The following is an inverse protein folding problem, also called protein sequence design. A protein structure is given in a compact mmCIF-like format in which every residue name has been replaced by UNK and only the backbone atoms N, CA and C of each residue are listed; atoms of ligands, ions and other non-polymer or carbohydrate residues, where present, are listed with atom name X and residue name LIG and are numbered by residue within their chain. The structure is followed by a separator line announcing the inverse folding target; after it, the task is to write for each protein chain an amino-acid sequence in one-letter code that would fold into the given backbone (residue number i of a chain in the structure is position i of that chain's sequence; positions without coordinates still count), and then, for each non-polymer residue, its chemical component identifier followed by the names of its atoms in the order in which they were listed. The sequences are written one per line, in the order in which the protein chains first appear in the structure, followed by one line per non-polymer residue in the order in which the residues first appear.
data_IF_612714716522
#
_entry.id   IF_612714716522
#
_cell.length_a   1.000
_cell.length_b   1.000
_cell.length_c   1.000
_cell.angle_alpha   90.00
_cell.angle_beta   90.00
_cell.angle_gamma   90.00
#
_symmetry.space_group_name_H-M   'P 1'
#
loop_
_entity.id
_entity.type
_entity.pdbx_description
1 polymer ?
#
# COMPACT_ATOMS: atom_id res chain seq x y z
N UNK A 1 -10.29 11.88 -27.04
CA UNK A 1 -9.38 12.66 -26.51
C UNK A 1 -8.67 12.07 -25.30
N UNK A 2 -7.48 12.16 -25.29
CA UNK A 2 -6.16 10.48 -25.45
C UNK A 2 -6.76 9.91 -24.16
N UNK A 3 -6.87 8.78 -23.96
CA UNK A 3 -7.22 7.58 -23.19
C UNK A 3 -6.17 7.04 -22.16
N UNK A 4 -4.99 7.90 -21.16
CA UNK A 4 -4.14 7.84 -20.78
C UNK A 4 -4.29 8.78 -19.36
N UNK A 5 -3.59 7.84 -18.64
CA UNK A 5 -3.30 8.41 -16.95
C UNK A 5 -2.54 9.68 -17.05
N UNK A 6 -1.93 10.27 -18.21
CA UNK A 6 -1.51 11.69 -18.06
C UNK A 6 -2.81 12.65 -18.32
N UNK A 7 -2.66 13.53 -17.73
CA UNK A 7 -3.78 14.28 -17.27
C UNK A 7 -3.38 16.18 -17.12
N UNK A 8 -2.92 16.62 -17.83
CA UNK A 8 -2.07 18.05 -17.89
C UNK A 8 -2.90 18.97 -17.34
N UNK A 9 -2.26 19.84 -15.80
CA UNK A 9 -3.20 21.14 -15.57
C UNK A 9 -4.31 20.39 -14.32
N UNK A 10 -3.88 19.15 -14.13
CA UNK A 10 -5.15 18.31 -13.10
C UNK A 10 -5.27 19.54 -11.94
N UNK A 11 -4.12 19.59 -11.25
CA UNK A 11 -3.61 19.88 -9.85
C UNK A 11 -4.14 21.42 -9.74
N UNK A 12 -4.77 22.10 -11.45
CA UNK A 12 -5.56 23.17 -11.60
C UNK A 12 -6.48 23.50 -11.55
N UNK A 13 -7.58 22.57 -11.18
CA UNK A 13 -8.74 22.03 -11.63
C UNK A 13 -9.57 22.11 -10.53
N UNK A 14 -10.73 22.65 -10.34
CA UNK A 14 -11.88 22.58 -9.16
C UNK A 14 -12.09 20.75 -8.72
N UNK A 15 -12.09 20.38 -7.30
CA UNK A 15 -12.68 19.00 -7.32
C UNK A 15 -13.48 18.44 -7.94
N UNK A 16 -14.64 19.18 -8.62
CA UNK A 16 -15.47 19.11 -8.80
C UNK A 16 -15.08 18.35 -10.61
N UNK A 17 -14.53 19.34 -11.12
CA UNK A 17 -14.06 19.11 -12.54
C UNK A 17 -12.72 18.19 -12.77
N UNK A 18 -11.84 17.89 -11.61
CA UNK A 18 -11.43 16.94 -11.04
C UNK A 18 -12.05 15.69 -11.32
N UNK A 19 -13.06 15.60 -10.76
CA UNK A 19 -14.04 14.30 -10.58
C UNK A 19 -14.77 13.79 -11.48
N UNK A 20 -15.30 15.22 -12.72
CA UNK A 20 -15.48 14.78 -13.78
C UNK A 20 -14.24 14.09 -15.36
N UNK A 21 -12.92 15.03 -14.61
CA UNK A 21 -12.04 13.92 -15.37
C UNK A 21 -11.82 12.68 -15.41
N UNK A 22 -11.88 12.59 -13.95
CA UNK A 22 -11.70 11.02 -13.22
C UNK A 22 -12.90 10.39 -14.34
N UNK A 23 -14.29 10.92 -13.68
CA UNK A 23 -15.60 9.57 -14.64
C UNK A 23 -15.69 9.57 -15.80
N UNK A 24 -14.52 10.60 -16.68
CA UNK A 24 -14.59 10.22 -18.26
C UNK A 24 -13.62 9.09 -18.20
N UNK A 25 -12.26 9.01 -17.59
CA UNK A 25 -11.59 8.44 -17.97
C UNK A 25 -12.06 6.95 -17.51
N UNK A 26 -12.70 6.95 -16.42
CA UNK A 26 -13.38 5.28 -15.64
C UNK A 26 -14.30 5.15 -15.89
N UNK A 27 -14.80 5.98 -16.99
CA UNK A 27 -16.16 5.71 -17.51
C UNK A 27 -17.63 5.35 -16.18
N UNK A 28 -17.40 6.30 -15.22
CA UNK A 28 -18.13 6.82 -14.07
C UNK A 28 -19.20 7.17 -14.57
N UNK A 29 -20.27 6.56 -13.85
CA UNK A 29 -22.22 6.88 -14.00
C UNK A 29 -21.82 8.16 -13.42
N UNK A 30 -22.98 9.29 -13.78
CA UNK A 30 -23.17 10.20 -12.57
C UNK A 30 -23.57 10.10 -11.29
N UNK A 31 -23.98 8.70 -10.96
CA UNK A 31 -24.38 8.50 -9.37
C UNK A 31 -22.50 8.44 -8.90
N UNK A 32 -21.96 7.45 -9.30
CA UNK A 32 -20.17 6.97 -9.17
C UNK A 32 -19.99 8.47 -9.19
N UNK A 33 -19.98 9.47 -10.14
CA UNK A 33 -18.95 10.84 -9.57
C UNK A 33 -19.95 11.59 -8.60
N UNK A 34 -20.98 11.44 -8.40
CA UNK A 34 -21.94 12.04 -6.82
C UNK A 34 -20.99 11.56 -5.76
N UNK A 35 -21.16 10.28 -5.54
CA UNK A 35 -20.22 9.50 -4.26
C UNK A 35 -18.51 9.88 -4.41
N UNK A 36 -17.84 10.68 -5.17
CA UNK A 36 -16.62 11.20 -4.91
C UNK A 36 -16.87 12.73 -4.49
N UNK A 37 -17.98 13.13 -4.16
CA UNK A 37 -18.37 14.20 -2.94
C UNK A 37 -18.61 14.11 -1.26
N UNK A 38 -18.39 15.00 -1.09
CA UNK A 38 -18.42 14.77 0.64
C UNK A 38 -19.54 13.94 1.48
N UNK A 39 -20.99 14.38 0.54
CA UNK A 39 -22.11 13.70 0.82
C UNK A 39 -22.25 12.32 0.02
N UNK A 40 -21.40 12.46 -0.84
CA UNK A 40 -21.87 11.26 -1.55
C UNK A 40 -20.85 9.75 -0.80
N UNK A 41 -20.29 9.75 0.38
CA UNK A 41 -19.57 9.05 1.24
C UNK A 41 -19.81 8.41 1.60
N UNK A 42 -19.31 7.47 3.00
CA UNK A 42 -20.16 6.84 3.74
C UNK A 42 -20.85 7.35 4.77
N UNK A 43 -22.08 6.73 4.60
CA UNK A 43 -22.99 6.82 5.73
C UNK A 43 -22.57 6.20 7.29
N UNK A 44 -23.75 7.38 8.27
CA UNK A 44 -23.66 6.56 9.38
C UNK A 44 -23.94 5.12 9.73
N UNK A 45 -24.88 4.98 9.22
CA UNK A 45 -25.65 3.63 9.35
C UNK A 45 -25.13 2.73 8.58
N UNK A 46 -24.47 3.05 7.80
CA UNK A 46 -23.78 1.98 6.84
C UNK A 46 -22.33 1.90 7.82
N UNK A 47 -21.77 2.97 7.78
CA UNK A 47 -20.63 2.60 9.41
C UNK A 47 -20.88 1.89 10.64
N UNK A 48 -21.88 2.45 11.16
CA UNK A 48 -22.53 1.38 12.28
C UNK A 48 -22.64 -0.05 12.00
N UNK A 49 -23.14 -0.22 10.98
CA UNK A 49 -22.65 -1.80 10.52
C UNK A 49 -21.08 -2.50 10.01
N UNK A 50 -20.39 -1.85 9.86
CA UNK A 50 -19.12 -1.60 9.81
C UNK A 50 -18.43 -2.19 10.64
N UNK A 51 -18.33 -1.14 12.09
CA UNK A 51 -17.47 -1.59 13.08
C UNK A 51 -18.35 -1.01 14.36
N UNK A 52 -18.04 -1.56 15.76
CA UNK A 52 -18.63 -1.53 16.86
C UNK A 52 -18.58 -0.26 17.13
N UNK A 53 -19.56 0.38 18.55
CA UNK A 53 -19.94 1.96 19.17
C UNK A 53 -19.54 3.09 18.07
N UNK A 54 -20.26 2.96 17.18
CA UNK A 54 -20.16 4.12 16.18
C UNK A 54 -20.63 5.39 16.33
N UNK A 55 -20.18 6.26 16.57
CA UNK A 55 -20.48 8.00 16.84
C UNK A 55 -20.10 8.97 15.77
N UNK A 56 -19.54 8.72 14.71
CA UNK A 56 -19.63 9.61 13.54
C UNK A 56 -18.70 8.55 12.30
N UNK A 57 -18.67 9.25 11.72
CA UNK A 57 -17.45 9.08 10.39
C UNK A 57 -16.15 10.10 10.14
N UNK A 58 -14.98 9.88 10.16
CA UNK A 58 -13.97 10.52 9.65
C UNK A 58 -13.44 10.03 8.65
N UNK A 59 -13.04 11.64 7.70
CA UNK A 59 -12.54 11.51 6.78
C UNK A 59 -11.88 11.69 6.64
N UNK A 60 -10.76 11.26 5.22
CA UNK A 60 -9.80 11.33 4.79
C UNK A 60 -9.83 12.01 3.57
N UNK A 61 -8.61 13.17 3.29
CA UNK A 61 -8.55 13.36 1.67
C UNK A 61 -8.69 12.48 0.42
N UNK A 62 -9.64 12.39 -0.63
CA UNK A 62 -9.29 12.09 -1.50
C UNK A 62 -8.38 12.06 -2.77
N UNK A 63 -7.87 11.79 -3.27
CA UNK A 63 -6.73 12.44 -3.94
C UNK A 63 -6.44 11.38 -5.08
N UNK A 64 -6.10 11.54 -6.66
CA UNK A 64 -5.99 10.92 -7.61
C UNK A 64 -4.47 10.87 -8.15
N UNK A 65 -3.81 10.35 -8.13
CA UNK A 65 -1.91 10.34 -8.74
C UNK A 65 -2.13 10.32 -9.79
N UNK A 66 -1.20 10.50 -11.30
CA UNK A 66 -1.77 10.21 -12.66
C UNK A 66 -0.41 9.64 -12.87
N UNK A 67 -0.60 9.91 -14.54
CA UNK A 67 0.98 9.05 -14.86
C UNK A 67 1.16 7.93 -15.06
N UNK A 68 0.92 6.78 -13.98
CA UNK A 68 1.16 5.61 -13.72
C UNK A 68 0.59 4.63 -14.87
N UNK A 69 1.87 4.06 -15.39
CA UNK A 69 1.95 2.93 -16.49
C UNK A 69 2.41 1.80 -16.07
N UNK A 70 1.50 0.63 -15.56
CA UNK A 70 2.24 -0.99 -14.79
C UNK A 70 1.39 -1.54 -16.31
N UNK A 71 2.63 -2.69 -16.62
CA UNK A 71 2.68 -3.41 -17.84
C UNK A 71 1.77 -3.03 -18.82
N UNK A 72 2.40 -1.87 -19.53
CA UNK A 72 2.01 -1.17 -20.71
C UNK A 72 0.69 -0.62 -20.80
N UNK A 73 -0.15 -0.84 -19.61
CA UNK A 73 -1.68 0.03 -19.07
C UNK A 73 -1.18 1.09 -18.06
N UNK A 74 -2.24 1.96 -18.77
CA UNK A 74 -2.33 3.36 -17.82
C UNK A 74 -3.46 3.40 -16.62
N UNK A 75 -2.89 3.62 -15.51
CA UNK A 75 -4.15 3.66 -14.07
C UNK A 75 -3.96 5.08 -13.65
N UNK A 76 -4.88 5.63 -13.30
CA UNK A 76 -5.14 6.76 -12.53
C UNK A 76 -5.12 6.21 -11.09
N UNK A 77 -4.46 6.65 -9.67
CA UNK A 77 -4.09 5.87 -8.48
C UNK A 77 -5.64 6.35 -7.43
N UNK A 78 -6.24 6.30 -7.19
CA UNK A 78 -6.96 6.78 -5.76
C UNK A 78 -6.22 6.60 -4.79
N UNK A 79 -5.94 7.61 -4.25
CA UNK A 79 -4.87 7.86 -2.94
C UNK A 79 -5.88 8.27 -1.62
N UNK A 80 -6.05 7.79 -0.51
CA UNK A 80 -6.95 8.08 0.90
C UNK A 80 -5.47 8.75 1.74
N UNK A 81 -5.32 9.90 1.59
CA UNK A 81 -3.59 10.29 3.11
C UNK A 81 -3.92 11.26 2.77
N UNK A 82 -3.70 12.05 4.44
CA UNK A 82 -3.75 13.34 4.67
C UNK A 82 -2.19 14.18 4.65
N UNK A 83 -1.39 13.84 4.67
CA UNK A 83 -0.08 14.16 4.18
C UNK A 83 0.14 15.23 2.75
N UNK A 84 0.62 15.91 3.39
CA UNK A 84 0.94 16.85 1.46
C UNK A 84 1.64 16.29 0.59
N UNK A 85 2.05 16.47 -0.42
CA UNK A 85 3.30 16.12 -1.20
C UNK A 85 3.19 14.59 -1.81
N UNK A 86 2.29 13.93 -0.87
CA UNK A 86 2.69 12.32 -1.36
C UNK A 86 1.91 12.15 -2.85
N UNK A 87 0.79 12.33 -3.05
CA UNK A 87 -0.04 12.13 -4.19
C UNK A 87 0.77 13.18 -5.45
N UNK A 88 1.35 14.53 -5.03
CA UNK A 88 1.89 14.92 -6.53
C UNK A 88 3.20 14.07 -6.54
N UNK A 89 4.41 13.72 -5.70
CA UNK A 89 5.20 12.99 -5.31
C UNK A 89 5.34 11.89 -6.12
N UNK A 90 4.05 11.18 -5.86
CA UNK A 90 4.38 9.75 -6.87
C UNK A 90 3.69 10.14 -8.35
N UNK A 91 3.07 10.82 -8.54
CA UNK A 91 2.48 11.60 -9.85
C UNK A 91 3.64 11.95 -11.04
N UNK A 92 4.86 12.60 -9.99
CA UNK A 92 5.81 13.26 -10.51
C UNK A 92 6.97 12.05 -10.85
N UNK A 93 7.20 11.65 -10.31
CA UNK A 93 8.23 9.90 -10.35
C UNK A 93 7.52 9.03 -11.46
N UNK A 94 6.24 8.81 -11.42
CA UNK A 94 5.51 8.23 -12.05
C UNK A 94 5.83 8.63 -13.97
N UNK A 95 5.93 10.19 -13.66
CA UNK A 95 6.06 10.63 -15.16
C UNK A 95 7.10 10.87 -15.94
N UNK A 96 8.28 10.33 -14.51
CA UNK A 96 9.61 9.86 -14.78
C UNK A 96 9.89 8.90 -15.38
N UNK A 97 9.36 7.46 -14.66
CA UNK A 97 9.33 6.17 -15.09
C UNK A 97 8.75 6.20 -16.64
N UNK A 98 7.69 7.06 -16.59
CA UNK A 98 7.26 6.81 -18.01
C UNK A 98 7.66 6.77 -19.14
N UNK A 99 8.54 7.88 -19.63
CA UNK A 99 9.58 8.41 -19.90
C UNK A 99 10.51 7.10 -20.83
N UNK A 100 10.66 5.67 -19.87
CA UNK A 100 11.35 4.37 -20.21
C UNK A 100 10.14 3.31 -20.75
N UNK A 101 8.94 3.79 -20.81
CA UNK A 101 7.80 3.28 -20.75
C UNK A 101 6.97 2.68 -19.48
N UNK A 102 6.69 3.23 -18.44
CA UNK A 102 6.29 2.88 -17.54
C UNK A 102 7.07 1.67 -16.23
N UNK A 103 6.25 1.64 -15.50
CA UNK A 103 6.70 -0.06 -14.43
C UNK A 103 6.42 -1.26 -15.56
N UNK A 104 7.00 -2.11 -14.88
CA UNK A 104 6.29 -3.47 -15.32
C UNK A 104 6.41 -4.21 -13.63
N UNK A 105 5.67 -4.60 -13.58
CA UNK A 105 5.12 -5.62 -12.54
C UNK A 105 4.38 -7.34 -12.75
N UNK A 106 4.88 -7.86 -11.61
CA UNK A 106 4.29 -9.35 -11.23
C UNK A 106 3.90 -9.36 -10.04
N UNK A 107 3.06 -10.51 -9.94
CA UNK A 107 2.61 -10.91 -8.59
C UNK A 107 2.66 -12.54 -8.70
N UNK A 108 2.48 -13.48 -7.16
CA UNK A 108 2.43 -14.77 -7.19
C UNK A 108 1.10 -15.05 -7.08
N UNK A 109 0.64 -16.00 -6.97
CA UNK A 109 -0.71 -16.34 -6.46
C UNK A 109 -0.81 -15.87 -5.08
N UNK A 110 -2.17 -16.02 -5.00
CA UNK A 110 -2.71 -15.49 -4.00
C UNK A 110 -2.66 -16.34 -2.56
N UNK A 111 -1.66 -17.06 -2.44
CA UNK A 111 -1.53 -17.91 -0.90
C UNK A 111 -1.32 -17.13 -0.07
N UNK A 112 -2.36 -17.14 0.81
CA UNK A 112 -2.40 -16.71 2.41
C UNK A 112 -1.65 -18.06 3.15
N UNK A 113 -1.08 -17.84 4.23
CA UNK A 113 -0.65 -18.89 5.26
C UNK A 113 -1.66 -19.34 6.76
N UNK A 114 -2.26 -20.10 6.45
CA UNK A 114 -3.31 -20.32 8.23
C UNK A 114 -2.18 -20.92 8.86
N UNK A 115 -2.36 -20.34 10.08
CA UNK A 115 -1.42 -21.42 11.15
C UNK A 115 -1.93 -22.21 12.27
N UNK A 116 -1.68 -23.35 12.06
CA UNK A 116 -1.99 -23.66 13.71
C UNK A 116 -1.11 -24.93 14.35
N UNK A 117 -1.16 -23.95 16.11
CA UNK A 117 0.14 -23.94 16.69
C UNK A 117 -0.72 -25.47 17.33
N UNK A 118 0.35 -25.99 17.89
CA UNK A 118 0.25 -27.81 18.31
C UNK A 118 1.52 -27.70 19.76
N UNK A 119 1.07 -27.97 20.52
CA UNK A 119 1.81 -28.04 21.94
C UNK A 119 1.29 -29.32 22.65
N UNK A 120 2.48 -29.84 23.88
CA UNK A 120 2.39 -31.25 24.42
C UNK A 120 2.84 -32.24 23.47
N UNK A 121 3.21 -32.25 22.35
CA UNK A 121 3.64 -33.20 20.84
C UNK A 121 5.01 -33.79 21.66
N UNK A 122 4.54 -35.27 22.13
CA UNK A 122 5.61 -35.95 22.48
C UNK A 122 7.03 -36.41 21.31
N UNK A 123 6.57 -36.85 20.17
CA UNK A 123 7.36 -36.46 19.12
C UNK A 123 7.25 -35.81 18.27
N UNK A 124 8.07 -34.51 18.10
CA UNK A 124 7.63 -33.74 17.02
C UNK A 124 7.75 -34.67 15.49
N UNK A 125 9.06 -35.55 15.46
CA UNK A 125 9.36 -35.92 14.08
C UNK A 125 8.01 -36.88 13.76
N UNK A 126 7.47 -37.70 14.56
CA UNK A 126 6.55 -38.67 14.14
C UNK A 126 5.50 -38.01 14.16
N UNK A 127 4.78 -36.92 14.58
CA UNK A 127 3.61 -36.03 14.31
C UNK A 127 4.00 -35.38 13.10
N UNK A 128 5.08 -34.81 12.84
CA UNK A 128 5.13 -34.31 11.56
C UNK A 128 5.29 -34.91 10.18
N UNK A 129 5.33 -36.50 10.41
CA UNK A 129 5.73 -37.58 9.28
C UNK A 129 3.53 -37.46 9.00
N UNK A 130 3.45 -38.38 10.39
CA UNK A 130 2.09 -38.28 10.40
C UNK A 130 1.11 -37.33 9.49
N UNK A 131 1.39 -35.50 9.71
CA UNK A 131 0.54 -34.64 9.10
C UNK A 131 1.08 -34.81 7.71
N UNK A 132 2.29 -34.73 7.44
CA UNK A 132 2.58 -34.96 5.64
C UNK A 132 1.89 -36.37 5.37
N UNK A 133 1.64 -36.92 5.94
CA UNK A 133 1.26 -38.20 5.34
C UNK A 133 -0.28 -38.38 4.92
N UNK A 134 -0.82 -37.65 6.21
CA UNK A 134 -2.15 -37.64 5.76
C UNK A 134 -2.56 -35.69 5.27
N UNK A 135 -1.25 -35.27 4.41
CA UNK A 135 -1.65 -34.25 3.45
C UNK A 135 -2.84 -33.82 2.64
N UNK A 136 -3.20 -34.98 2.10
CA UNK A 136 -4.10 -35.01 1.05
C UNK A 136 -5.42 -35.01 1.62
N UNK A 137 -5.88 -35.59 2.96
CA UNK A 137 -6.70 -35.98 4.09
C UNK A 137 -7.02 -34.26 4.78
N UNK A 138 -5.79 -33.65 4.97
CA UNK A 138 -5.65 -32.13 5.15
C UNK A 138 -6.42 -31.09 4.33
N UNK A 139 -5.57 -31.60 3.21
CA UNK A 139 -5.74 -29.93 2.18
C UNK A 139 -7.72 -30.61 1.72
N UNK A 140 -8.03 -32.06 1.70
CA UNK A 140 -9.47 -31.87 1.12
C UNK A 140 -10.09 -31.11 2.06
N UNK A 141 -10.26 -32.03 3.40
CA UNK A 141 -10.93 -31.28 4.50
C UNK A 141 -10.74 -29.69 4.61
N UNK A 142 -10.02 -28.79 4.34
CA UNK A 142 -9.99 -27.63 3.98
C UNK A 142 -11.01 -26.85 3.16
N UNK A 143 -10.69 -27.92 1.95
CA UNK A 143 -11.29 -27.29 0.77
C UNK A 143 -12.90 -28.06 1.21
N UNK A 144 -13.19 -28.86 1.78
CA UNK A 144 -15.14 -28.87 2.16
C UNK A 144 -15.67 -27.55 2.72
N UNK A 145 -14.89 -26.70 3.52
CA UNK A 145 -15.08 -25.39 3.95
C UNK A 145 -16.03 -24.53 3.27
N UNK A 146 -15.02 -24.22 2.38
CA UNK A 146 -15.86 -23.00 0.97
C UNK A 146 -15.73 -23.74 -0.29
N UNK A 147 -17.50 -24.16 -0.59
CA UNK A 147 -17.39 -24.40 -1.82
C UNK A 147 -17.65 -23.34 -3.27
N UNK A 148 -17.65 -22.07 -2.52
CA UNK A 148 -17.93 -21.49 -3.58
C UNK A 148 -16.27 -20.82 -4.04
N UNK A 149 -15.29 -20.80 -2.94
CA UNK A 149 -13.87 -20.24 -3.40
C UNK A 149 -13.75 -21.57 -3.93
N UNK A 150 -13.80 -23.03 -3.84
CA UNK A 150 -13.22 -23.83 -4.88
C UNK A 150 -13.63 -24.02 -6.19
N UNK A 151 -14.76 -23.58 -6.59
CA UNK A 151 -15.73 -23.18 -7.57
C UNK A 151 -15.05 -22.21 -8.57
N UNK A 152 -14.33 -21.25 -7.98
CA UNK A 152 -13.80 -20.26 -8.33
C UNK A 152 -11.91 -20.47 -8.52
N UNK A 153 -12.23 -21.63 -8.32
CA UNK A 153 -10.40 -22.41 -8.54
C UNK A 153 -9.59 -21.76 -7.63
N UNK A 154 -9.95 -21.82 -6.37
CA UNK A 154 -9.49 -21.27 -4.73
C UNK A 154 -8.94 -22.13 -4.00
N UNK A 155 -8.66 -21.97 -2.78
CA UNK A 155 -9.14 -23.07 -1.99
C UNK A 155 -7.45 -23.43 -0.79
N UNK A 156 -7.69 -24.72 -0.36
CA UNK A 156 -6.26 -25.30 0.69
C UNK A 156 -5.61 -25.91 -1.06
N UNK A 157 -4.10 -25.73 -0.84
CA UNK A 157 -2.96 -26.27 -1.97
C UNK A 157 -2.00 -27.05 -1.54
N UNK A 158 -1.63 -26.83 -0.47
CA UNK A 158 -0.46 -27.90 1.01
C UNK A 158 -0.78 -27.42 1.82
N UNK A 159 0.27 -27.61 2.33
CA UNK A 159 0.46 -27.85 4.13
C UNK A 159 1.93 -27.70 4.10
N UNK A 160 2.78 -27.31 5.25
CA UNK A 160 3.89 -26.92 5.23
C UNK A 160 3.88 -27.39 7.34
N UNK A 161 4.76 -28.04 7.50
CA UNK A 161 4.90 -28.19 9.20
C UNK A 161 6.42 -27.80 9.71
N UNK A 162 6.77 -26.49 10.12
CA UNK A 162 7.76 -26.47 11.12
C UNK A 162 7.74 -26.76 12.62
N UNK A 163 8.99 -27.14 13.23
CA UNK A 163 9.18 -27.32 13.85
C UNK A 163 9.96 -26.54 15.24
N UNK A 164 9.63 -25.99 15.96
CA UNK A 164 10.01 -25.20 17.07
C UNK A 164 10.43 -26.09 18.48
N UNK A 165 11.51 -26.37 18.77
CA UNK A 165 11.98 -27.57 19.78
C UNK A 165 12.29 -26.46 20.92
N UNK A 166 12.61 -25.49 21.00
CA UNK A 166 12.86 -24.62 22.07
C UNK A 166 11.77 -23.92 22.23
N UNK A 167 11.17 -23.21 23.65
CA UNK A 167 10.65 -21.87 23.69
C UNK A 167 10.22 -22.18 25.59
N UNK A 168 9.67 -20.68 25.68
CA UNK A 168 9.69 -20.83 27.13
C UNK A 168 8.34 -21.87 27.33
N UNK A 169 7.61 -22.37 26.94
CA UNK A 169 6.54 -23.25 27.15
C UNK A 169 6.95 -24.72 26.46
N UNK A 170 7.77 -24.70 26.09
CA UNK A 170 7.96 -25.94 25.76
C UNK A 170 8.22 -26.35 24.25
N UNK A 171 8.33 -27.67 23.59
CA UNK A 171 8.47 -27.44 21.93
C UNK A 171 7.25 -27.22 21.39
N UNK A 172 7.03 -26.96 20.36
CA UNK A 172 6.00 -26.61 19.55
C UNK A 172 6.02 -27.12 17.71
N UNK A 173 4.60 -27.37 17.43
CA UNK A 173 4.61 -27.81 15.95
C UNK A 173 4.19 -26.70 15.78
N UNK A 174 4.21 -26.58 14.25
CA UNK A 174 3.08 -25.60 13.50
C UNK A 174 3.13 -25.73 12.28
N UNK A 175 1.58 -25.86 12.25
CA UNK A 175 0.96 -26.19 10.94
C UNK A 175 0.75 -25.37 9.82
N UNK A 176 1.08 -24.68 8.67
CA UNK A 176 0.98 -24.13 7.66
C UNK A 176 0.12 -24.36 6.74
N UNK A 177 -1.02 -24.16 6.40
CA UNK A 177 -2.26 -24.36 5.44
C UNK A 177 -1.78 -23.27 4.47
N UNK A 178 -1.38 -23.74 3.19
CA UNK A 178 -1.00 -23.08 1.87
C UNK A 178 -2.72 -22.84 1.21
N UNK A 179 -3.18 -21.33 1.04
CA UNK A 179 -4.52 -21.16 0.85
C UNK A 179 -4.78 -20.26 -0.58
N UNK A 180 -5.39 -20.20 -1.13
CA UNK A 180 -5.37 -19.53 -2.17
C UNK A 180 -6.52 -19.27 -2.65
N UNK A 181 -6.31 -17.84 -1.59
CA UNK A 181 -7.86 -16.85 -1.45
C UNK A 181 -8.91 -15.77 -3.09
N UNK A 182 -7.90 -16.40 -3.90
CA UNK A 182 -8.25 -15.90 -5.07
C UNK A 182 -8.16 -13.85 -5.18
N UNK A 183 -9.53 -13.20 -5.43
CA UNK A 183 -9.52 -11.72 -5.45
C UNK A 183 -9.94 -11.41 -4.01
N UNK A 184 -9.87 -12.50 -3.09
CA UNK A 184 -10.25 -11.99 -1.45
C UNK A 184 -8.51 -11.63 -0.92
N UNK A 185 -8.80 -10.74 0.29
CA UNK A 185 -7.26 -10.88 1.32
C UNK A 185 -7.65 -12.12 1.96
N UNK A 186 -8.65 -12.82 2.53
CA UNK A 186 -8.92 -14.02 2.85
C UNK A 186 -8.76 -14.44 4.42
N UNK A 187 -8.09 -13.31 4.99
CA UNK A 187 -8.50 -13.58 6.35
C UNK A 187 -9.41 -14.83 7.18
N UNK A 188 -10.62 -14.58 6.43
CA UNK A 188 -11.90 -15.40 7.17
C UNK A 188 -11.76 -16.41 7.12
N UNK A 189 -11.65 -16.79 5.13
CA UNK A 189 -11.83 -17.70 5.00
C UNK A 189 -10.93 -19.29 5.47
N UNK A 190 -9.29 -18.62 5.25
CA UNK A 190 -8.13 -19.34 6.16
C UNK A 190 -8.13 -19.41 7.73
N UNK A 191 -8.97 -18.62 8.53
CA UNK A 191 -9.09 -18.91 10.02
C UNK A 191 -10.16 -20.07 9.70
N UNK A 192 -11.69 -20.10 9.34
CA UNK A 192 -12.49 -20.82 8.94
C UNK A 192 -12.02 -22.70 8.82
N UNK A 193 -10.71 -22.43 7.49
CA UNK A 193 -10.32 -23.45 7.52
C UNK A 193 -9.44 -24.19 8.18
N UNK A 194 -8.56 -23.52 8.73
CA UNK A 194 -7.79 -24.00 9.70
C UNK A 194 -8.50 -24.69 11.61
N UNK A 195 -9.55 -23.94 11.82
CA UNK A 195 -10.23 -24.56 12.83
C UNK A 195 -10.65 -25.91 12.31
N UNK A 196 -11.46 -25.42 10.85
CA UNK A 196 -11.51 -27.21 10.84
C UNK A 196 -11.08 -28.04 10.64
N UNK A 197 -9.82 -27.84 10.20
CA UNK A 197 -8.54 -28.91 10.46
C UNK A 197 -7.93 -29.39 11.80
N UNK A 198 -8.55 -28.57 13.31
CA UNK A 198 -7.65 -28.44 14.10
C UNK A 198 -7.77 -30.00 14.89
N UNK A 199 -9.45 -30.58 14.78
CA UNK A 199 -9.70 -32.05 15.41
C UNK A 199 -8.51 -33.14 15.28
N UNK A 200 -8.53 -32.76 13.82
CA UNK A 200 -7.70 -33.92 13.10
C UNK A 200 -5.96 -33.87 13.21
N UNK A 201 -5.90 -32.36 13.21
CA UNK A 201 -4.52 -32.28 13.72
C UNK A 201 -3.78 -32.87 15.19
N UNK A 202 -4.93 -32.22 15.70
CA UNK A 202 -4.57 -32.99 17.37
C UNK A 202 -4.44 -34.72 17.36
N UNK A 203 -6.02 -35.18 16.61
CA UNK A 203 -5.63 -37.00 16.51
C UNK A 203 -4.11 -37.42 15.77
N UNK A 204 -4.11 -36.41 14.78
CA UNK A 204 -2.48 -37.41 13.95
C UNK A 204 -1.65 -36.60 14.83
N UNK A 205 -1.46 -35.81 15.77
CA UNK A 205 -0.26 -35.60 16.62
C UNK A 205 -0.26 -36.06 17.82
N UNK A 206 -1.19 -36.50 18.69
CA UNK A 206 -1.31 -36.68 19.60
C UNK A 206 -1.56 -35.11 20.85
N UNK A 207 -0.86 -33.86 20.38
CA UNK A 207 -0.90 -32.68 20.92
C UNK A 207 -2.00 -32.11 20.95
N UNK A 208 -1.77 -31.06 21.64
CA UNK A 208 -3.15 -29.95 22.27
C UNK A 208 -3.17 -28.68 20.69
N UNK A 209 -3.97 -28.80 20.33
CA UNK A 209 -4.39 -27.43 19.42
C UNK A 209 -4.29 -25.76 20.37
N UNK A 210 -3.82 -24.87 19.95
CA UNK A 210 -3.50 -23.47 20.25
C UNK A 210 -4.08 -22.75 19.48
N UNK A 211 -3.32 -22.22 19.20
CA UNK A 211 -3.68 -21.16 18.06
C UNK A 211 -4.00 -21.68 16.27
N UNK A 212 -5.11 -20.75 16.29
CA UNK A 212 -5.73 -21.31 14.83
C UNK A 212 -5.69 -19.41 14.05
N UNK A 213 -5.19 -19.52 13.13
CA UNK A 213 -5.16 -18.20 12.34
C UNK A 213 -4.39 -17.68 11.90
N UNK A 214 -4.32 -17.40 10.54
CA UNK A 214 -3.78 -16.65 9.49
C UNK A 214 -2.29 -15.94 9.90
N UNK A 215 -1.37 -15.76 9.00
CA UNK A 215 -0.25 -15.13 9.24
C UNK A 215 -0.05 -13.93 8.13
N UNK A 216 -0.11 -12.65 8.72
CA UNK A 216 0.43 -11.08 7.81
C UNK A 216 1.43 -11.62 7.29
N UNK A 217 2.50 -12.11 7.82
CA UNK A 217 3.77 -12.53 6.92
C UNK A 217 3.19 -13.55 5.83
N UNK A 218 3.00 -12.71 4.56
CA UNK A 218 2.37 -13.65 3.95
C UNK A 218 3.39 -13.52 2.58
N UNK A 219 4.33 -14.09 2.82
CA UNK A 219 5.24 -13.90 1.92
C UNK A 219 5.47 -15.09 1.12
N UNK A 220 4.16 -15.64 0.69
CA UNK A 220 3.75 -16.62 -0.34
C UNK A 220 2.87 -15.99 -1.59
N UNK A 221 2.96 -14.84 -1.57
CA UNK A 221 1.80 -13.77 -1.46
C UNK A 221 2.83 -12.08 -2.31
N UNK A 222 3.63 -12.59 -2.80
CA UNK A 222 4.68 -11.71 -3.37
C UNK A 222 4.02 -10.56 -4.48
N UNK A 223 4.32 -9.49 -4.53
CA UNK A 223 3.96 -8.50 -5.60
C UNK A 223 5.74 -7.91 -5.78
N UNK A 224 5.94 -8.10 -6.94
CA UNK A 224 7.43 -7.48 -7.45
C UNK A 224 6.78 -6.03 -8.46
N UNK A 225 7.15 -5.22 -8.44
CA UNK A 225 7.92 -3.82 -9.50
C UNK A 225 8.83 -3.79 -9.94
N UNK A 226 9.28 -3.23 -10.77
CA UNK A 226 10.44 -2.35 -11.39
C UNK A 226 10.32 -1.48 -12.65
N UNK A 227 11.36 -0.48 -13.07
CA UNK A 227 10.98 0.75 -13.92
C UNK A 227 12.61 1.05 -13.82
N UNK A 228 13.10 1.93 -14.93
CA UNK A 228 13.89 2.88 -15.44
C UNK A 228 13.58 4.26 -15.52
N UNK A 229 14.54 5.05 -15.14
CA UNK A 229 14.28 6.38 -14.66
C UNK A 229 15.84 7.00 -15.65
N UNK A 230 14.86 7.54 -17.05
CA UNK A 230 16.43 8.28 -17.83
C UNK A 230 17.22 9.63 -17.13
N UNK A 231 18.55 8.99 -17.41
CA UNK A 231 19.08 10.35 -16.49
C UNK A 231 19.38 11.33 -17.04
N UNK A 232 18.82 11.69 -18.15
CA UNK A 232 18.78 13.07 -18.80
C UNK A 232 17.77 13.70 -17.69
N UNK A 233 16.37 12.96 -17.46
CA UNK A 233 15.42 13.57 -16.39
C UNK A 233 15.95 13.61 -15.54
N UNK A 234 17.07 13.76 -14.54
CA UNK A 234 17.71 13.40 -13.52
C UNK A 234 18.73 15.28 -13.75
N UNK A 235 19.04 15.01 -14.37
CA UNK A 235 19.50 16.45 -14.51
C UNK A 235 19.19 17.76 -14.29
N UNK A 236 18.69 17.96 -12.65
CA UNK A 236 17.68 18.81 -12.39
C UNK A 236 18.61 19.72 -11.01
N UNK A 237 17.96 20.88 -11.14
CA UNK A 237 18.60 21.85 -9.88
C UNK A 237 20.54 21.96 -10.07
N UNK A 238 20.94 22.24 -11.24
CA UNK A 238 21.95 22.33 -11.62
C UNK A 238 22.85 20.90 -11.36
N UNK A 239 22.06 19.82 -11.42
CA UNK A 239 22.43 18.71 -11.23
C UNK A 239 23.03 18.48 -12.80
N UNK A 240 24.22 17.44 -13.20
CA UNK A 240 24.33 16.73 -14.48
C UNK A 240 23.52 15.28 -14.13
N UNK A 241 23.46 14.85 -15.29
CA UNK A 241 22.69 13.27 -15.20
C UNK A 241 23.05 12.56 -14.60
N UNK A 242 24.70 12.41 -14.26
CA UNK A 242 25.29 11.35 -13.60
C UNK A 242 25.17 11.58 -11.85
N UNK A 243 25.24 12.89 -11.98
CA UNK A 243 25.44 13.37 -10.49
C UNK A 243 23.85 12.99 -9.89
N UNK A 244 22.85 13.26 -10.53
CA UNK A 244 21.30 12.88 -10.30
C UNK A 244 21.17 11.19 -10.11
N UNK A 245 21.87 10.33 -10.76
CA UNK A 245 22.43 8.69 -10.43
C UNK A 245 22.73 8.71 -9.29
N UNK A 246 23.46 9.10 -9.50
CA UNK A 246 24.75 8.92 -8.20
C UNK A 246 23.91 9.41 -6.54
N UNK A 247 23.69 10.44 -6.60
CA UNK A 247 22.98 10.51 -5.47
C UNK A 247 21.96 9.86 -4.88
N UNK A 248 20.91 9.14 -6.16
CA UNK A 248 20.12 8.47 -5.51
C UNK A 248 19.89 7.14 -5.09
N UNK A 249 21.53 6.91 -5.87
CA UNK A 249 21.97 5.63 -5.23
C UNK A 249 22.62 5.99 -3.79
N UNK A 250 23.74 6.87 -3.22
CA UNK A 250 24.21 6.79 -2.40
C UNK A 250 23.06 6.90 -1.12
N UNK A 251 21.76 7.56 -1.76
CA UNK A 251 20.49 7.70 -0.39
C UNK A 251 20.02 6.59 -0.20
N UNK A 252 20.00 5.71 -1.24
CA UNK A 252 19.70 4.09 -1.23
C UNK A 252 20.68 3.50 -0.13
N UNK A 253 21.95 3.64 -0.72
CA UNK A 253 22.99 2.79 0.26
C UNK A 253 22.94 3.20 1.84
N UNK A 254 23.00 4.53 2.21
CA UNK A 254 22.22 4.92 3.70
C UNK A 254 21.17 3.90 3.94
N UNK A 255 20.21 3.90 2.93
CA UNK A 255 19.37 3.12 3.71
C UNK A 255 19.68 1.67 4.33
N UNK A 256 20.58 1.03 2.64
CA UNK A 256 21.08 -0.44 3.18
C UNK A 256 21.83 -0.53 4.15
N UNK A 257 22.56 0.63 4.67
CA UNK A 257 23.78 -0.34 5.62
C UNK A 257 23.26 0.44 7.40
N UNK A 258 21.93 1.31 7.34
CA UNK A 258 21.47 1.84 8.75
C UNK A 258 19.79 1.48 8.94
N UNK A 259 19.74 0.64 9.58
CA UNK A 259 18.60 0.43 10.36
C UNK A 259 17.36 1.83 10.06
N UNK A 260 17.77 3.06 10.67
CA UNK A 260 17.49 3.82 11.47
C UNK A 260 16.89 4.60 9.72
N UNK A 261 17.86 4.69 8.59
CA UNK A 261 17.32 5.14 7.66
C UNK A 261 16.46 4.28 6.93
N UNK A 262 16.51 2.96 6.80
CA UNK A 262 15.80 1.60 6.35
C UNK A 262 14.20 2.22 6.99
N UNK A 263 14.42 2.25 7.84
CA UNK A 263 12.68 2.96 8.94
C UNK A 263 11.83 4.01 7.94
N UNK A 264 12.84 4.86 7.72
CA UNK A 264 12.37 6.05 6.23
C UNK A 264 12.52 5.78 5.84
N UNK A 265 13.16 4.78 4.91
CA UNK A 265 13.04 4.65 3.42
C UNK A 265 11.49 3.87 3.32
N UNK A 266 11.37 2.79 4.08
CA UNK A 266 10.25 2.20 3.99
C UNK A 266 9.00 2.56 4.50
N UNK A 267 8.93 4.05 5.34
CA UNK A 267 7.65 4.66 5.41
C UNK A 267 7.19 5.39 4.13
N UNK A 268 8.40 6.03 3.18
CA UNK A 268 8.20 6.26 2.79
C UNK A 268 7.49 5.93 0.97
N UNK A 269 7.76 4.18 0.87
CA UNK A 269 7.06 3.33 0.22
C UNK A 269 5.76 3.21 0.70
N UNK A 270 5.17 3.11 1.86
CA UNK A 270 4.40 2.69 2.65
C UNK A 270 2.94 3.82 2.52
N UNK A 271 3.68 5.28 2.49
CA UNK A 271 2.98 6.82 2.02
C UNK A 271 2.14 5.96 0.78
N UNK A 272 2.52 6.33 -0.41
CA UNK A 272 2.35 5.39 -0.98
C UNK A 272 0.89 4.05 -1.28
N UNK A 273 1.19 3.10 -0.87
CA UNK A 273 0.61 1.99 -0.88
C UNK A 273 -0.29 1.89 0.47
N UNK A 274 -0.09 2.53 1.32
CA UNK A 274 -1.57 2.59 2.37
C UNK A 274 -2.22 3.32 1.95
N UNK A 275 -2.07 4.53 0.93
CA UNK A 275 -2.92 5.55 0.72
C UNK A 275 -4.13 4.73 -0.48
N UNK A 276 -3.53 4.30 -1.30
CA UNK A 276 -4.23 2.96 -1.87
C UNK A 276 -5.00 2.15 -1.60
N UNK A 277 -4.49 1.15 -0.23
CA UNK A 277 -5.05 0.26 0.52
C UNK A 277 -6.33 1.28 1.31
N UNK A 278 -6.22 2.12 1.55
CA UNK A 278 -7.25 3.11 2.47
C UNK A 278 -8.23 3.13 1.31
N UNK A 279 -8.15 3.91 0.31
CA UNK A 279 -8.63 4.54 -0.61
C UNK A 279 -9.72 3.15 -1.59
N UNK A 280 -9.25 1.92 -1.28
CA UNK A 280 -9.79 0.55 -2.02
C UNK A 280 -10.89 -0.39 -0.87
N UNK A 281 -10.56 0.62 0.22
CA UNK A 281 -11.29 -0.50 1.53
C UNK A 281 -10.25 -1.39 1.95
N UNK A 282 -9.08 -1.89 1.26
CA UNK A 282 -8.03 -2.73 1.93
C UNK A 282 -7.74 -3.00 3.69
N UNK A 283 -7.10 -3.93 4.32
CA UNK A 283 -6.70 -3.55 5.19
C UNK A 283 -5.07 -3.08 5.59
N UNK A 284 -4.72 -2.09 5.37
CA UNK A 284 -3.02 -1.59 5.48
C UNK A 284 -2.68 -1.96 7.22
N UNK A 285 -3.12 -2.64 7.80
CA UNK A 285 -1.86 -2.94 8.79
C UNK A 285 -2.03 -4.35 8.88
N UNK A 286 -2.93 -5.25 7.71
CA UNK A 286 -2.14 -6.54 7.16
C UNK A 286 -0.68 -6.22 6.14
N UNK A 287 -0.88 -5.03 5.56
CA UNK A 287 -0.36 -5.22 4.61
C UNK A 287 1.06 -4.36 5.02
N UNK A 288 1.23 -3.55 5.68
CA UNK A 288 2.50 -3.00 6.87
C UNK A 288 3.09 -3.57 7.61
N UNK A 289 2.28 -4.87 8.30
CA UNK A 289 2.67 -5.64 9.42
C UNK A 289 3.68 -6.59 8.41
N UNK A 290 3.27 -7.06 7.11
CA UNK A 290 3.71 -8.06 6.06
C UNK A 290 5.20 -7.32 5.02
N UNK A 291 4.78 -6.49 5.29
CA UNK A 291 5.81 -5.40 4.66
C UNK A 291 7.14 -5.61 5.05
N UNK A 292 6.63 -5.13 6.57
CA UNK A 292 8.08 -4.52 7.72
C UNK A 292 8.70 -5.76 8.15
N UNK A 293 7.93 -6.85 8.61
CA UNK A 293 8.40 -8.58 9.21
C UNK A 293 9.14 -8.89 7.63
N UNK A 294 8.79 -8.55 6.39
CA UNK A 294 9.42 -8.96 5.26
C UNK A 294 10.84 -8.74 5.23
N UNK A 295 10.89 -6.74 5.55
CA UNK A 295 12.11 -6.01 5.63
C UNK A 295 13.07 -6.98 6.09
N UNK A 296 12.99 -7.58 6.84
CA UNK A 296 13.84 -7.69 8.46
C UNK A 296 14.06 -9.54 8.00
N UNK A 297 13.86 -9.72 6.96
CA UNK A 297 13.67 -11.93 6.67
C UNK A 297 15.06 -11.83 6.65
N UNK A 298 16.04 -11.30 6.56
CA UNK A 298 17.42 -12.22 6.63
C UNK A 298 18.18 -11.70 8.02
N UNK A 299 17.59 -11.34 9.00
CA UNK A 299 17.77 -11.18 10.23
C UNK A 299 17.96 -9.60 10.51
N UNK A 300 18.02 -8.59 9.41
CA UNK A 300 18.31 -7.56 9.44
C UNK A 300 17.27 -6.82 9.15
N UNK A 301 16.92 -5.40 9.68
CA UNK A 301 15.87 -4.24 9.06
C UNK A 301 16.22 -4.03 7.61
N UNK A 302 16.06 -3.84 6.66
CA UNK A 302 16.84 -3.73 5.43
C UNK A 302 15.47 -2.96 4.48
N UNK A 303 16.28 -1.88 3.56
CA UNK A 303 15.24 -1.26 2.69
C UNK A 303 14.46 -2.46 1.96
N UNK A 304 12.93 -2.26 1.11
CA UNK A 304 12.58 -3.21 0.63
C UNK A 304 12.47 -3.11 -1.01
N UNK A 305 13.40 -2.12 -1.37
CA UNK A 305 14.03 -1.69 -2.89
C UNK A 305 14.83 -1.41 -3.14
N UNK A 306 15.99 -1.70 -4.39
CA UNK A 306 16.64 -1.64 -4.74
C UNK A 306 16.60 -0.26 -5.50
N UNK A 307 17.87 0.19 -5.66
CA UNK A 307 18.09 1.37 -6.68
C UNK A 307 20.00 1.25 -7.05
N UNK A 308 19.66 0.78 -8.55
CA UNK A 308 21.21 0.67 -9.18
C UNK A 308 21.51 1.22 -10.33
N UNK A 309 22.37 1.64 -11.17
CA UNK A 309 23.02 2.43 -12.05
C UNK A 309 23.09 1.24 -13.44
N UNK A 310 22.24 1.03 -14.77
CA UNK A 310 22.05 0.19 -15.49
C UNK A 310 23.27 0.67 -16.20
N UNK A 311 23.50 -0.40 -17.46
CA UNK A 311 24.66 -0.35 -18.23
C UNK A 311 24.35 0.59 -19.41
N UNK A 312 23.40 1.23 -19.50
CA UNK A 312 23.47 2.72 -20.29
C UNK A 312 23.45 4.30 -19.25
N UNK A 313 23.43 3.83 -18.01
CA UNK A 313 24.05 4.47 -17.18
C UNK A 313 22.75 5.46 -16.05
N UNK A 314 21.39 4.86 -16.25
CA UNK A 314 20.02 5.08 -16.34
C UNK A 314 20.14 4.59 -14.82
N UNK A 315 19.47 5.74 -14.16
CA UNK A 315 18.60 5.00 -12.99
C UNK A 315 18.14 3.66 -13.20
N UNK A 316 17.92 2.28 -12.86
CA UNK A 316 17.16 1.40 -12.56
C UNK A 316 16.16 0.86 -10.75
N UNK A 317 15.24 0.82 -10.81
CA UNK A 317 14.71 0.27 -9.26
C UNK A 317 13.70 -0.51 -9.27
N UNK A 318 13.77 -1.44 -8.50
CA UNK A 318 12.86 -2.80 -8.07
C UNK A 318 12.55 -2.74 -6.90
N UNK A 319 11.44 -3.30 -6.51
CA UNK A 319 10.92 -3.57 -4.87
C UNK A 319 10.21 -5.17 -4.76
N UNK A 320 10.03 -5.63 -3.96
CA UNK A 320 9.43 -6.99 -3.55
C UNK A 320 8.82 -7.06 -2.48
N UNK A 321 8.09 -7.08 -2.28
CA UNK A 321 7.34 -7.52 -0.63
C UNK A 321 5.75 -7.91 -0.98
N UNK A 322 5.29 -8.27 0.70
CA UNK A 322 3.95 -9.08 0.52
C UNK A 322 2.81 -7.76 0.35
N UNK A 323 1.70 -8.05 -0.53
CA UNK A 323 0.99 -7.32 -0.77
C UNK A 323 -0.47 -8.18 -1.02
N UNK A 324 -1.03 -8.87 0.25
CA UNK A 324 -2.09 -9.44 0.60
C UNK A 324 -3.19 -8.61 0.59
N UNK A 325 -4.06 -8.15 -0.33
CA UNK A 325 -5.02 -7.10 -0.82
C UNK A 325 -6.28 -7.80 -1.87
N UNK A 326 -7.37 -7.62 -1.76
CA UNK A 326 -8.64 -8.36 -2.28
C UNK A 326 -9.24 -6.87 -3.01
N UNK A 327 -10.11 -7.01 -4.15
CA UNK A 327 -11.13 -6.61 -5.40
C UNK A 327 -12.67 -6.80 -4.20
N UNK A 328 -12.02 -8.17 -3.34
CA UNK A 328 -13.68 -8.32 -2.96
C UNK A 328 -13.78 -8.69 -1.80
N UNK A 329 -14.82 -8.33 -1.17
CA UNK A 329 -14.69 -9.17 0.79
C UNK A 329 -14.42 -7.60 1.68
N UNK A 330 -14.39 -7.82 2.87
CA UNK A 330 -14.51 -6.63 3.98
C UNK A 330 -15.31 -5.41 3.55
N UNK A 331 -14.22 -4.20 3.45
CA UNK A 331 -15.21 -2.97 3.15
C UNK A 331 -15.16 -2.55 1.45
N UNK A 332 -14.16 -3.43 1.02
CA UNK A 332 -14.07 -3.24 -0.77
C UNK A 332 -15.57 -2.94 -1.57
N UNK A 333 -16.66 -3.74 -0.86
CA UNK A 333 -17.87 -4.15 -1.77
C UNK A 333 -18.89 -3.10 -0.36
N UNK A 334 -18.30 -2.98 0.37
CA UNK A 334 -19.27 -2.19 1.51
C UNK A 334 -19.06 -0.57 1.36
N UNK A 335 -18.31 0.09 1.20
CA UNK A 335 -17.70 1.73 0.94
C UNK A 335 -17.40 2.01 -0.07
N UNK A 336 -18.70 2.60 -0.65
CA UNK A 336 -19.50 3.76 -1.87
C UNK A 336 -18.21 4.32 -2.70
N UNK A 337 -17.02 4.55 -1.88
CA UNK A 337 -16.27 5.54 -2.33
C UNK A 337 -14.74 4.09 -2.67
N UNK A 338 -15.26 3.40 -2.21
CA UNK A 338 -14.04 1.95 -2.29
C UNK A 338 -14.24 1.62 -3.56
N UNK A 339 -15.80 1.13 -3.84
CA UNK A 339 -16.06 0.53 -4.89
C UNK A 339 -15.62 1.38 -5.89
N UNK A 340 -15.90 2.73 -6.17
CA UNK A 340 -15.56 3.51 -7.07
C UNK A 340 -14.03 3.80 -7.15
N UNK A 341 -13.17 3.73 -6.41
CA UNK A 341 -11.61 3.73 -6.53
C UNK A 341 -11.21 2.75 -6.63
N UNK A 342 -11.45 1.66 -7.01
CA UNK A 342 -11.20 0.00 -7.37
C UNK A 342 -11.89 -0.11 -8.74
N UNK A 343 -13.03 0.70 -9.34
CA UNK A 343 -13.74 1.11 -10.88
C UNK A 343 -12.24 2.21 -11.31
N UNK A 344 -11.81 2.99 -10.31
CA UNK A 344 -11.17 4.35 -10.97
C UNK A 344 -9.52 3.32 -11.47
N UNK A 345 -9.17 2.51 -10.67
CA UNK A 345 -8.01 1.77 -10.59
C UNK A 345 -8.03 0.71 -12.12
N UNK A 346 -9.22 0.42 -12.12
CA UNK A 346 -9.76 -0.51 -13.41
C UNK A 346 -8.97 -2.02 -13.24
N UNK A 347 -8.67 -2.58 -12.23
CA UNK A 347 -8.26 -3.95 -12.09
C UNK A 347 -8.80 -4.63 -11.87
N UNK A 348 -8.47 -5.96 -12.70
CA UNK A 348 -9.65 -7.27 -13.04
C UNK A 348 -9.42 -8.06 -11.57
N UNK A 349 -8.15 -7.98 -10.89
CA UNK A 349 -8.04 -9.03 -9.83
C UNK A 349 -7.41 -8.41 -8.77
N UNK A 350 -7.32 -9.20 -7.61
CA UNK A 350 -6.19 -8.69 -6.79
C UNK A 350 -5.07 -9.14 -6.69
N UNK A 351 -4.68 -9.58 -7.21
CA UNK A 351 -3.24 -9.81 -8.33
C UNK A 351 -2.67 -8.38 -9.07
N UNK A 352 -3.87 -7.88 -9.67
CA UNK A 352 -3.38 -6.70 -10.56
C UNK A 352 -3.34 -5.73 -9.94
N UNK A 353 -4.25 -5.58 -8.81
CA UNK A 353 -3.96 -4.59 -7.92
C UNK A 353 -3.08 -4.46 -6.86
N UNK A 354 -2.35 -5.71 -6.43
CA UNK A 354 -1.02 -5.93 -5.86
C UNK A 354 0.57 -5.69 -6.30
N UNK A 355 -0.07 -5.56 -7.97
CA UNK A 355 1.30 -5.43 -8.56
C UNK A 355 1.26 -3.59 -9.00
N UNK A 356 -0.02 -3.20 -9.29
CA UNK A 356 0.02 -1.44 -9.34
C UNK A 356 0.16 -1.07 -8.12
N UNK A 357 0.08 -1.81 -6.69
CA UNK A 357 0.40 -0.76 -5.54
C UNK A 357 2.21 -1.11 -5.41
N UNK A 358 2.62 -2.36 -5.57
CA UNK A 358 4.08 -2.50 -5.47
C UNK A 358 4.56 -1.32 -6.13
N UNK A 359 4.37 -0.81 -7.43
CA UNK A 359 4.81 0.14 -8.72
C UNK A 359 4.20 1.54 -7.86
N UNK A 360 3.24 1.64 -6.97
CA UNK A 360 3.14 3.01 -6.43
C UNK A 360 3.95 2.71 -5.26
N UNK A 361 4.16 1.88 -4.54
CA UNK A 361 5.51 1.56 -3.56
C UNK A 361 7.04 2.43 -4.20
N UNK A 362 7.41 1.64 -5.11
CA UNK A 362 8.62 1.97 -5.56
C UNK A 362 8.44 3.63 -6.23
N UNK A 363 7.34 3.53 -7.14
CA UNK A 363 7.23 5.18 -7.47
C UNK A 363 7.06 6.13 -6.26
N UNK A 364 6.47 6.18 -5.47
CA UNK A 364 6.79 7.13 -4.00
C UNK A 364 7.50 6.34 -3.17
N UNK A 365 9.03 6.12 -3.42
CA UNK A 365 10.12 5.52 -2.75
C UNK A 365 11.15 6.54 -3.72
N UNK A 366 10.82 6.62 -5.14
CA UNK A 366 11.66 7.73 -5.66
C UNK A 366 11.56 8.81 -5.56
N UNK A 367 9.98 9.21 -5.67
CA UNK A 367 9.89 10.80 -4.82
C UNK A 367 10.34 11.26 -4.17
N UNK A 368 10.34 10.07 -2.90
CA UNK A 368 10.97 10.85 -1.34
C UNK A 368 12.65 10.64 -1.93
N UNK A 369 13.35 9.35 -2.27
CA UNK A 369 15.06 9.81 -2.77
C UNK A 369 14.97 10.83 -3.42
N UNK A 370 14.83 11.24 -4.87
CA UNK A 370 14.81 12.69 -5.37
C UNK A 370 14.76 13.87 -4.17
N UNK A 371 13.59 14.08 -3.55
CA UNK A 371 13.77 15.17 -2.86
C UNK A 371 14.42 15.65 -1.67
N UNK A 372 14.94 14.19 -1.43
CA UNK A 372 16.05 14.33 -0.01
C UNK A 372 17.31 14.53 -0.61
N UNK A 373 18.02 13.73 -1.73
CA UNK A 373 19.11 13.80 -2.51
C UNK A 373 19.21 15.01 -3.44
N UNK A 374 18.41 15.40 -4.02
CA UNK A 374 18.61 16.49 -5.42
C UNK A 374 17.88 18.01 -5.15
N UNK A 375 16.60 18.17 -4.20
CA UNK A 375 16.11 19.14 -4.34
C UNK A 375 16.29 20.11 -2.66
N UNK A 376 16.50 19.19 -1.64
CA UNK A 376 16.01 19.43 -0.12
C UNK A 376 14.52 19.69 -0.15
N UNK A 377 13.87 18.91 0.81
CA UNK A 377 12.89 18.89 0.87
C UNK A 377 12.00 20.45 0.95
N UNK A 378 13.29 21.55 1.22
CA UNK A 378 12.38 22.95 1.75
C UNK A 378 11.80 23.82 0.57
N UNK A 379 11.70 23.43 -0.61
CA UNK A 379 10.87 23.98 -1.93
C UNK A 379 9.25 24.51 -2.30
N UNK A 380 9.61 22.57 -2.21
CA UNK A 380 8.41 21.97 -2.78
C UNK A 380 6.98 21.62 -2.16
N UNK A 381 7.17 21.42 -0.68
CA UNK A 381 6.61 20.93 0.31
C UNK A 381 6.24 22.61 1.28
N UNK A 382 6.73 23.26 1.42
CA UNK A 382 6.43 24.57 1.98
C UNK A 382 5.31 25.34 1.06
N UNK A 383 4.72 25.21 0.09
CA UNK A 383 3.81 25.68 -0.33
C UNK A 383 1.67 25.01 0.42
N UNK A 384 1.97 24.02 0.46
CA UNK A 384 0.63 23.31 0.71
C UNK A 384 1.33 23.02 2.20
N UNK A 385 2.13 23.01 2.72
CA UNK A 385 2.50 23.24 4.23
C UNK A 385 2.30 24.21 5.26
N UNK A 386 2.26 25.56 4.35
CA UNK A 386 1.86 26.65 4.77
C UNK A 386 0.63 27.09 4.20
N UNK A 387 -0.16 26.66 3.65
CA UNK A 387 -1.52 26.11 3.74
C UNK A 387 -2.00 25.82 5.06
N UNK A 388 -1.48 24.61 5.65
CA UNK A 388 -2.11 23.84 6.73
C UNK A 388 -1.31 24.52 7.93
N UNK A 389 -0.63 25.31 7.92
CA UNK A 389 -0.16 26.34 8.97
C UNK A 389 -0.88 27.58 9.50
N UNK A 390 -1.33 27.79 8.03
CA UNK A 390 -2.52 29.19 7.77
C UNK A 390 -3.56 28.44 8.46
N UNK A 391 -4.33 27.31 8.07
CA UNK A 391 -5.60 26.85 8.25
C UNK A 391 -5.87 26.51 10.16
N UNK A 392 -4.62 26.15 10.15
CA UNK A 392 -4.66 25.83 12.06
C UNK A 392 -4.28 27.37 12.70
N UNK A 393 -3.69 28.11 12.35
CA UNK A 393 -3.63 30.04 12.84
C UNK A 393 -4.86 29.88 12.60
N UNK A 394 -6.18 29.70 12.06
CA UNK A 394 -7.82 30.03 11.75
C UNK A 394 -7.76 30.66 10.74
N UNK A 395 -7.30 30.77 9.95
CA UNK A 395 -7.03 31.79 8.26
C UNK A 395 -8.51 31.53 8.03
N UNK A 396 -9.65 32.57 7.87
CA UNK A 396 -10.72 32.05 6.53
C UNK A 396 -10.34 31.48 5.53
N UNK A 397 -11.16 31.05 4.92
CA UNK A 397 -10.68 29.87 3.40
C UNK A 397 -10.33 31.15 2.31
N UNK A 398 -10.99 32.27 2.46
CA UNK A 398 -10.31 33.60 1.28
C UNK A 398 -9.35 34.03 1.58
N UNK A 399 -8.53 33.96 2.45
CA UNK A 399 -7.62 34.37 3.37
C UNK A 399 -6.10 33.18 3.33
N UNK A 400 -6.63 31.77 3.11
CA UNK A 400 -5.70 30.75 3.47
C UNK A 400 -4.28 30.71 2.45
N UNK A 401 -5.21 31.15 1.16
CA UNK A 401 -3.89 31.13 0.19
C UNK A 401 -3.10 32.06 0.15
N UNK A 402 -3.37 33.37 0.71
CA UNK A 402 -2.44 34.90 1.21
C UNK A 402 -1.83 34.58 1.89
N UNK A 403 -2.21 34.12 3.54
CA UNK A 403 -1.33 33.59 4.42
C UNK A 403 -0.28 32.63 4.07
N UNK A 404 -0.75 31.61 3.56
CA UNK A 404 0.54 30.69 3.16
C UNK A 404 1.56 31.11 1.98
N UNK A 405 0.77 32.12 1.46
CA UNK A 405 2.17 32.65 -0.16
C UNK A 405 3.01 33.80 0.82
N UNK A 406 2.74 34.55 1.88
CA UNK A 406 3.46 35.26 2.45
C UNK A 406 4.40 34.93 3.51
N UNK A 407 4.22 33.44 3.86
CA UNK A 407 4.60 32.66 4.66
C UNK A 407 6.05 31.69 4.03
N UNK A 408 5.67 31.51 3.09
CA UNK A 408 6.73 31.02 1.94
C UNK A 408 7.45 31.90 1.33
N UNK A 409 6.85 33.07 1.17
CA UNK A 409 7.96 34.26 0.18
C UNK A 409 9.06 34.34 1.48
N UNK A 410 8.53 35.17 2.78
CA UNK A 410 9.40 35.69 4.03
C UNK A 410 9.86 34.30 4.56
N UNK A 411 10.11 32.56 3.96
CA UNK A 411 10.97 31.62 4.41
C UNK A 411 10.48 31.47 6.00
N UNK A 412 9.66 31.39 6.38
CA UNK A 412 9.04 31.66 7.96
C UNK A 412 7.38 31.18 7.87
N UNK A 413 7.65 29.51 7.35
CA UNK A 413 6.11 28.67 7.68
C UNK A 413 6.32 28.52 9.23
N UNK A 414 5.76 29.09 9.93
CA UNK A 414 4.91 29.13 11.53
C UNK A 414 3.47 29.50 12.34
N UNK A 415 3.41 28.72 12.75
CA UNK A 415 2.09 29.34 13.41
C UNK A 415 2.15 30.98 14.32
N UNK A 416 2.94 31.01 14.90
CA UNK A 416 2.78 32.36 15.46
C UNK A 416 3.11 33.46 13.88
N UNK A 417 3.71 32.62 13.05
CA UNK A 417 3.96 33.97 11.91
C UNK A 417 2.48 33.98 11.12
N UNK A 418 1.91 32.54 10.92
CA UNK A 418 0.52 33.35 10.35
C UNK A 418 -0.66 33.81 10.81
N UNK A 419 0.11 33.41 12.33
CA UNK A 419 -1.34 34.38 13.08
C UNK A 419 -0.94 36.32 13.37
N UNK A 420 0.17 36.16 12.69
CA UNK A 420 1.22 37.71 12.96
C UNK A 420 0.30 38.10 11.60
N UNK A 421 0.36 37.51 10.46
CA UNK A 421 0.22 37.86 9.07
C UNK A 421 -1.31 38.05 9.06
N UNK A 422 -2.03 37.38 9.96
CA UNK A 422 -3.62 37.53 9.81
C UNK A 422 -4.28 38.74 10.63
N UNK A 423 -3.29 38.96 11.49
CA UNK A 423 -4.24 39.71 12.33
C UNK A 423 -3.26 41.47 11.49
N UNK A 424 -2.12 41.24 10.49
CA UNK A 424 -1.77 42.44 9.53
C UNK A 424 -3.04 42.80 8.69
N UNK A 425 -3.28 41.33 7.93
CA UNK A 425 -4.77 41.66 6.43
C UNK A 425 -5.95 42.01 7.12
N UNK A 426 -6.16 41.68 8.74
CA UNK A 426 -6.99 42.27 9.75
C UNK A 426 -7.12 44.01 9.69
N UNK A 427 -5.97 44.38 10.04
CA UNK A 427 -5.68 45.42 10.48
C UNK A 427 -5.77 46.10 9.05
N UNK A 428 -5.85 45.88 7.47
CA UNK A 428 -5.67 46.56 6.39
C UNK A 428 -6.96 46.24 5.79
N UNK A 429 -7.95 45.33 6.40
CA UNK A 429 -9.28 45.21 5.43
C UNK A 429 -10.48 45.88 5.98
#
# INVERSE_FOLDING_TARGET
MGDGSRLPGFFKLSPRERAQRVGAFARLSDEEIGVLSAEGGLTLDVANRMIENVVGVHGLPLGIATNLRVNGRDHLIPMAVEEPSVVAGLSYAAKLVRQSGGFQASADEPLMIGQIQVLGVADLAAARRRLLAARDELVALANEQDPVILRLGGGARDIEVRLFRQSPVGPMLVVHLLYDTRDAMGANAVNTAVEALSPLVERLTGGRVALRILSNLADRRLARAWGVVPKEALALGGLTAQQGVERLIEAYAFALVDPYRAATHNKGIMNGIDAVAIATGNDWRAIEAGAHAYAARSGRYSPLSTWERNADGDLAGSIELPIAVGTVGGATRAHPQARVALKVLGVASGRELAQVMAAVGLAQNLAALRALAMEGIQRGHMKLHARQVAMAAGAPKDQVAQVAERMVAEGVVRLDRAEAILLELQAHG
#
